data_IF_889187392607
#
_entry.id   IF_889187392607
#
_cell.length_a   1.000
_cell.length_b   1.000
_cell.length_c   1.000
_cell.angle_alpha   90.00
_cell.angle_beta   90.00
_cell.angle_gamma   90.00
#
_symmetry.space_group_name_H-M   'P 1'
#
loop_
_entity.id
_entity.type
_entity.pdbx_description
1 polymer ?
#
# COMPACT_ATOMS: atom_id res chain seq x y z
N UNK A 1 -5.54 -16.03 -14.20
CA UNK A 1 -4.37 -17.01 -14.08
C UNK A 1 -3.31 -15.52 -14.42
N UNK A 2 -2.37 -15.81 -12.88
CA UNK A 2 -0.74 -15.27 -12.97
C UNK A 2 0.02 -15.24 -14.36
N UNK A 3 0.16 -14.15 -14.97
CA UNK A 3 1.38 -14.25 -15.97
C UNK A 3 2.53 -14.24 -15.78
N UNK A 4 3.12 -14.65 -14.40
CA UNK A 4 4.33 -14.49 -13.73
C UNK A 4 3.77 -15.82 -13.06
N UNK A 5 5.13 -16.49 -12.91
CA UNK A 5 5.12 -17.99 -12.06
C UNK A 5 5.05 -17.60 -10.25
N UNK A 6 4.07 -17.95 -9.95
CA UNK A 6 4.27 -17.85 -8.13
C UNK A 6 5.03 -19.06 -7.76
N UNK A 7 6.37 -18.72 -7.40
CA UNK A 7 6.99 -19.99 -6.86
C UNK A 7 6.66 -20.56 -5.83
N UNK A 8 6.52 -21.75 -5.79
CA UNK A 8 6.01 -22.45 -4.34
C UNK A 8 6.97 -22.81 -3.69
N UNK A 9 6.83 -21.97 -2.26
CA UNK A 9 7.78 -22.44 -1.05
C UNK A 9 8.56 -23.36 -0.63
N UNK A 10 8.08 -24.14 -1.05
CA UNK A 10 8.51 -26.21 -1.13
C UNK A 10 9.42 -26.11 -2.39
N UNK A 11 9.35 -25.55 -3.24
CA UNK A 11 9.82 -25.67 -4.80
C UNK A 11 11.45 -24.52 -4.47
N UNK A 12 10.92 -23.48 -3.93
CA UNK A 12 12.33 -23.05 -3.55
C UNK A 12 13.44 -23.19 -3.52
N UNK A 13 14.87 -22.29 -4.16
CA UNK A 13 15.99 -22.60 -3.55
C UNK A 13 16.77 -21.83 -3.48
N UNK A 14 18.01 -21.52 -2.94
CA UNK A 14 19.04 -20.64 -2.97
C UNK A 14 18.15 -19.26 -2.17
N UNK A 15 18.44 -18.25 -2.53
CA UNK A 15 18.49 -17.08 -1.90
C UNK A 15 16.54 -16.83 -2.21
N UNK A 16 15.93 -17.44 -2.87
CA UNK A 16 14.66 -17.02 -3.30
C UNK A 16 14.18 -17.86 -2.08
N UNK A 17 14.32 -19.05 -1.65
CA UNK A 17 14.06 -19.95 -0.31
C UNK A 17 14.07 -19.14 0.74
N UNK A 18 14.98 -18.53 1.47
CA UNK A 18 15.35 -17.48 2.05
C UNK A 18 14.42 -16.38 2.32
N UNK A 19 14.56 -15.69 1.36
CA UNK A 19 13.37 -14.75 1.45
C UNK A 19 11.72 -15.03 2.01
N UNK A 20 11.60 -16.20 0.89
CA UNK A 20 10.05 -16.89 1.52
C UNK A 20 9.80 -17.53 2.88
N UNK A 21 11.09 -17.42 3.41
CA UNK A 21 11.13 -18.60 4.82
C UNK A 21 10.81 -17.28 5.83
N UNK A 22 11.63 -16.16 5.42
CA UNK A 22 11.79 -14.91 5.98
C UNK A 22 10.15 -14.22 5.98
N UNK A 23 9.85 -14.12 5.17
CA UNK A 23 8.23 -14.01 4.54
C UNK A 23 7.32 -14.68 5.97
N UNK A 24 7.59 -15.96 5.84
CA UNK A 24 6.48 -17.09 6.34
C UNK A 24 6.68 -16.44 7.65
N UNK A 25 7.84 -16.53 8.12
CA UNK A 25 8.25 -16.30 9.26
C UNK A 25 7.95 -14.99 10.02
N UNK A 26 7.81 -13.69 9.28
CA UNK A 26 7.18 -12.29 9.92
C UNK A 26 5.70 -12.34 9.71
N UNK A 27 4.82 -12.70 8.69
CA UNK A 27 3.69 -12.91 8.26
C UNK A 27 2.67 -14.07 8.58
N UNK A 28 3.28 -15.44 8.75
CA UNK A 28 2.59 -16.42 9.22
C UNK A 28 2.20 -16.90 7.94
N UNK A 29 2.30 -16.81 7.17
CA UNK A 29 1.60 -17.07 5.57
C UNK A 29 2.70 -16.24 4.22
N UNK A 30 2.69 -16.74 3.25
CA UNK A 30 3.55 -16.66 2.01
C UNK A 30 2.76 -16.18 1.19
N UNK A 31 2.52 -14.53 0.94
CA UNK A 31 1.85 -13.35 -0.24
C UNK A 31 2.10 -14.40 -1.51
N UNK A 32 1.29 -14.36 -2.41
CA UNK A 32 1.39 -14.46 -3.71
C UNK A 32 2.24 -13.43 -4.71
N UNK A 33 2.41 -12.95 -4.24
CA UNK A 33 3.10 -10.89 -4.57
C UNK A 33 4.59 -11.38 -4.29
N UNK A 34 4.61 -11.94 -3.22
CA UNK A 34 6.40 -12.34 -2.64
C UNK A 34 6.44 -13.46 -3.48
N UNK A 35 5.33 -14.62 -3.71
CA UNK A 35 5.87 -15.65 -4.40
C UNK A 35 6.31 -15.29 -6.07
N UNK A 36 5.97 -14.69 -6.73
CA UNK A 36 6.32 -13.53 -7.68
C UNK A 36 6.99 -12.94 -7.46
N UNK A 37 7.39 -12.01 -7.07
CA UNK A 37 8.26 -11.74 -6.76
C UNK A 37 9.91 -12.00 -6.76
N UNK A 38 10.04 -13.60 -5.80
CA UNK A 38 10.80 -14.47 -5.96
C UNK A 38 11.81 -15.25 -6.97
N UNK A 39 10.72 -14.61 -8.33
CA UNK A 39 11.62 -14.88 -9.71
C UNK A 39 12.55 -14.32 -9.77
N UNK A 40 12.75 -12.87 -9.00
CA UNK A 40 13.58 -12.18 -9.10
C UNK A 40 14.41 -11.87 -7.44
N UNK A 41 15.27 -12.82 -6.89
CA UNK A 41 15.30 -12.16 -5.63
C UNK A 41 15.55 -11.43 -5.11
N UNK A 42 16.30 -10.82 -5.95
CA UNK A 42 16.80 -9.17 -5.54
C UNK A 42 15.79 -8.10 -5.52
N UNK A 43 14.78 -8.31 -6.35
CA UNK A 43 13.40 -7.70 -6.25
C UNK A 43 12.48 -7.96 -5.09
N UNK A 44 12.35 -9.20 -4.81
CA UNK A 44 12.16 -9.40 -2.84
C UNK A 44 12.49 -8.82 -2.31
N UNK A 45 14.25 -9.03 -2.35
CA UNK A 45 14.70 -8.39 -1.35
C UNK A 45 14.75 -6.94 -1.29
N UNK A 46 14.22 -5.89 -2.54
CA UNK A 46 14.66 -4.88 -2.34
C UNK A 46 13.10 -4.26 -1.88
N UNK A 47 11.78 -4.86 -1.96
CA UNK A 47 10.59 -4.91 -1.34
C UNK A 47 10.47 -4.66 0.13
N UNK A 48 11.15 -6.25 0.49
CA UNK A 48 11.36 -6.26 2.02
C UNK A 48 11.78 -5.54 2.97
N UNK A 49 13.19 -4.95 2.44
CA UNK A 49 13.84 -3.78 2.98
C UNK A 49 13.16 -2.48 2.74
N UNK A 50 12.70 -1.97 1.78
CA UNK A 50 11.77 -0.55 2.10
C UNK A 50 10.84 -0.70 2.48
N UNK A 51 9.79 -1.57 2.78
CA UNK A 51 9.01 -2.23 3.09
C UNK A 51 9.31 -2.01 4.91
N UNK A 52 10.33 -3.31 5.41
CA UNK A 52 11.16 -3.09 6.83
C UNK A 52 11.34 -1.85 7.36
N UNK A 53 12.13 -0.80 6.49
CA UNK A 53 12.59 0.51 7.55
C UNK A 53 11.48 1.45 7.19
N UNK A 54 10.90 1.57 6.24
CA UNK A 54 9.34 2.56 6.45
C UNK A 54 8.50 1.89 7.18
N UNK A 55 8.16 0.15 7.96
CA UNK A 55 7.57 0.37 9.31
C UNK A 55 8.33 0.70 10.09
N UNK A 56 9.25 1.51 10.57
CA UNK A 56 10.18 2.02 11.57
C UNK A 56 9.78 3.17 11.58
N UNK A 57 9.50 3.72 10.45
CA UNK A 57 9.75 5.15 10.69
C UNK A 57 8.63 6.19 11.13
N UNK A 58 8.09 7.51 11.40
CA UNK A 58 7.63 8.14 12.12
C UNK A 58 5.75 7.98 11.83
N UNK A 59 5.51 7.97 10.53
CA UNK A 59 4.24 7.65 10.11
C UNK A 59 3.37 6.31 11.14
N UNK A 60 2.53 6.19 11.55
CA UNK A 60 1.62 5.48 12.24
C UNK A 60 1.15 4.32 11.57
N UNK A 61 1.37 2.85 12.02
CA UNK A 61 0.93 1.86 11.07
C UNK A 61 -0.44 1.64 10.51
N UNK A 62 -1.68 2.81 11.14
CA UNK A 62 -3.12 2.88 10.56
C UNK A 62 -2.47 4.37 9.17
N UNK A 63 -1.53 5.42 9.13
CA UNK A 63 -1.89 6.49 8.66
C UNK A 63 -1.21 5.80 6.72
N UNK A 64 -0.15 4.22 7.08
CA UNK A 64 0.69 4.20 6.10
C UNK A 64 -0.14 3.22 5.23
N UNK A 65 -1.03 2.37 6.00
CA UNK A 65 -1.85 1.81 5.43
C UNK A 65 -3.92 2.64 4.62
N UNK A 66 -3.99 3.44 5.26
CA UNK A 66 -4.74 4.42 4.78
C UNK A 66 -3.96 5.26 3.31
N UNK A 67 -2.74 5.53 3.45
CA UNK A 67 -2.01 6.00 2.32
C UNK A 67 -2.01 4.20 0.69
N UNK A 68 -1.70 3.49 1.71
CA UNK A 68 -1.71 2.56 1.12
C UNK A 68 -3.03 1.70 -0.10
N UNK A 69 -4.53 2.26 0.60
CA UNK A 69 -5.38 1.71 0.45
C UNK A 69 -5.89 2.72 -0.77
N UNK A 70 -5.59 4.54 -0.74
CA UNK A 70 -5.63 5.46 -1.65
C UNK A 70 -5.12 5.65 -2.39
N UNK A 71 -3.17 5.13 -2.65
CA UNK A 71 -2.93 4.84 -3.71
C UNK A 71 -2.75 3.21 -4.55
N UNK A 72 -3.61 2.34 -3.84
CA UNK A 72 -4.01 1.13 -4.21
C UNK A 72 -5.08 1.36 -5.23
N UNK A 73 -6.27 2.16 -4.67
CA UNK A 73 -7.74 2.28 -5.60
C UNK A 73 -7.23 3.52 -6.92
N UNK A 74 -6.29 4.08 -6.57
CA UNK A 74 -6.14 5.30 -7.80
C UNK A 74 -5.20 4.44 -8.90
N UNK A 75 -4.67 3.29 -8.37
CA UNK A 75 -4.09 2.31 -8.97
C UNK A 75 -4.58 1.54 -10.01
N UNK A 76 -5.99 1.06 -9.41
CA UNK A 76 -6.72 -0.14 -9.38
C UNK A 76 -6.09 -1.59 -9.80
N UNK A 77 -5.07 -1.52 -8.36
CA UNK A 77 -4.72 -2.67 -7.67
C UNK A 77 -5.71 -3.38 -7.05
N UNK A 78 -6.35 -4.60 -7.43
CA UNK A 78 -7.38 -5.73 -6.50
C UNK A 78 -6.55 -6.03 -5.52
N UNK A 79 -5.70 -6.88 -6.48
CA UNK A 79 -4.77 -7.50 -4.90
C UNK A 79 -4.27 -6.78 -4.06
N UNK A 80 -3.54 -5.45 -4.29
CA UNK A 80 -3.42 -4.62 -3.22
C UNK A 80 -4.46 -3.86 -2.28
N UNK A 81 -5.70 -3.54 -2.69
CA UNK A 81 -6.66 -3.40 -1.78
C UNK A 81 -7.21 -4.22 -0.76
N UNK A 82 -7.27 -5.48 -1.47
CA UNK A 82 -7.44 -7.10 -0.86
C UNK A 82 -6.48 -6.99 0.69
N UNK A 83 -5.15 -6.91 -0.17
CA UNK A 83 -4.00 -6.83 1.19
C UNK A 83 -3.90 -5.89 2.09
N UNK A 84 -3.99 -4.20 1.74
CA UNK A 84 -4.31 -3.23 2.29
C UNK A 84 -5.46 -3.29 3.53
N UNK A 85 -6.95 -3.74 2.93
CA UNK A 85 -8.10 -3.91 3.67
C UNK A 85 -8.04 -4.77 4.89
N UNK A 86 -7.35 -5.86 4.43
CA UNK A 86 -7.12 -7.03 5.18
C UNK A 86 -5.96 -6.32 6.50
N UNK A 87 -4.80 -5.80 6.27
CA UNK A 87 -3.59 -5.30 7.37
C UNK A 87 -4.55 -3.91 7.86
N UNK A 88 -5.51 -3.35 7.33
CA UNK A 88 -5.60 -1.99 7.38
C UNK A 88 -6.85 -2.35 9.18
N UNK A 89 -7.54 -3.47 8.95
CA UNK A 89 -8.07 -4.16 9.78
C UNK A 89 -7.48 -4.44 10.71
N UNK A 90 -6.51 -5.40 10.59
CA UNK A 90 -5.21 -5.56 11.57
C UNK A 90 -4.28 -4.71 12.55
N UNK A 91 -4.54 -3.70 11.75
CA UNK A 91 -4.22 -2.06 12.29
C UNK A 91 -5.07 -1.21 13.16
N UNK A 92 -6.43 -1.78 13.01
CA UNK A 92 -7.37 -1.06 13.54
C UNK A 92 -7.96 -0.21 13.17
N UNK A 93 -8.18 -0.04 11.67
CA UNK A 93 -8.96 0.96 10.70
C UNK A 93 -10.49 -0.14 11.01
N UNK A 94 -11.34 0.72 10.88
CA UNK A 94 -13.18 0.36 10.29
C UNK A 94 -13.22 0.45 9.01
N UNK A 95 -14.17 -0.86 9.14
CA UNK A 95 -14.75 -0.75 7.52
C UNK A 95 -14.84 0.40 7.07
N UNK A 96 -15.32 1.71 7.68
CA UNK A 96 -15.68 3.19 7.14
C UNK A 96 -14.01 3.61 6.48
N UNK A 97 -13.46 4.19 7.87
CA UNK A 97 -11.90 4.31 7.61
C UNK A 97 -11.35 3.70 6.06
N UNK A 98 -11.78 2.55 6.19
CA UNK A 98 -11.11 1.39 4.50
C UNK A 98 -11.37 2.42 3.45
N UNK A 99 -13.00 2.31 3.51
CA UNK A 99 -13.93 2.81 2.37
C UNK A 99 -13.32 4.15 2.33
N UNK A 100 -13.46 4.87 3.37
CA UNK A 100 -13.16 6.82 3.02
C UNK A 100 -11.53 7.07 2.58
N UNK A 101 -10.78 6.07 2.84
CA UNK A 101 -9.05 5.94 2.61
C UNK A 101 -9.42 5.17 1.10
N UNK A 102 -9.82 4.81 0.37
CA UNK A 102 -10.08 3.97 -1.17
C UNK A 102 -10.24 5.37 -1.71
N UNK A 103 -11.63 6.09 -1.25
CA UNK A 103 -12.07 7.42 -2.00
C UNK A 103 -11.20 8.49 -1.95
N UNK A 104 -10.21 8.33 -1.07
CA UNK A 104 -8.90 9.76 -0.83
C UNK A 104 -9.42 10.69 0.10
N UNK A 105 -10.33 10.16 1.11
CA UNK A 105 -10.67 11.31 2.03
C UNK A 105 -10.75 10.00 3.99
N UNK A 106 -10.74 11.57 4.41
CA UNK A 106 -10.90 10.94 5.83
C UNK A 106 -11.74 11.78 6.86
N UNK A 107 -12.55 11.46 8.02
CA UNK A 107 -13.37 12.08 8.49
C UNK A 107 -12.30 13.06 9.41
N UNK A 108 -11.06 12.72 9.91
CA UNK A 108 -10.21 13.25 10.96
C UNK A 108 -9.73 14.14 9.87
N UNK A 109 -9.42 15.52 9.97
CA UNK A 109 -8.64 16.38 9.20
C UNK A 109 -7.05 16.07 8.69
N UNK A 110 -6.95 15.80 9.99
CA UNK A 110 -4.81 15.81 9.89
C UNK A 110 -4.88 14.15 8.61
N UNK A 111 -5.75 13.04 9.12
CA UNK A 111 -5.81 11.91 8.10
C UNK A 111 -5.92 12.28 7.00
N UNK A 112 -7.06 13.19 6.48
CA UNK A 112 -7.53 13.84 4.90
C UNK A 112 -6.25 14.70 4.57
N UNK A 113 -5.49 15.13 4.94
CA UNK A 113 -4.39 16.18 4.40
C UNK A 113 -3.70 15.32 3.78
N UNK A 114 -3.26 13.95 4.70
CA UNK A 114 -2.14 13.50 4.30
C UNK A 114 -2.76 12.70 3.23
N UNK A 115 -3.90 11.90 3.15
CA UNK A 115 -4.48 10.94 2.11
C UNK A 115 -4.27 11.85 0.58
N UNK A 116 -4.80 13.15 1.06
CA UNK A 116 -4.85 13.82 -0.46
C UNK A 116 -3.23 14.24 -0.60
N UNK A 117 -2.29 14.56 -0.45
CA UNK A 117 -1.16 15.03 0.16
C UNK A 117 -0.53 13.49 -0.90
N UNK A 118 -0.73 12.19 -0.56
CA UNK A 118 -0.18 11.10 -1.05
C UNK A 118 -0.67 10.77 -2.41
N UNK A 119 -2.02 10.86 -2.27
CA UNK A 119 -2.79 11.45 -3.77
C UNK A 119 -2.16 12.21 -4.89
N UNK A 120 -1.81 13.51 -4.07
CA UNK A 120 -0.77 14.89 -5.12
C UNK A 120 0.42 14.51 -5.75
N UNK A 121 0.96 13.89 -4.74
CA UNK A 121 2.41 13.50 -5.26
C UNK A 121 2.19 12.19 -6.52
N UNK A 122 1.13 11.15 -6.04
CA UNK A 122 0.56 10.44 -7.22
C UNK A 122 0.07 10.79 -8.53
N UNK A 123 -0.38 11.74 -8.59
CA UNK A 123 -1.01 12.31 -9.61
C UNK A 123 -0.25 13.16 -10.14
N UNK A 124 0.62 13.85 -9.38
CA UNK A 124 1.54 14.76 -10.40
C UNK A 124 2.81 14.59 -10.81
N UNK A 125 3.39 12.90 -9.92
CA UNK A 125 4.48 12.20 -10.28
C UNK A 125 5.93 13.12 -9.71
N UNK A 126 5.08 13.57 -8.35
CA UNK A 126 6.03 14.15 -7.60
C UNK A 126 6.32 15.74 -7.66
N UNK A 127 5.33 15.92 -8.85
CA UNK A 127 5.51 17.65 -9.20
C UNK A 127 4.60 18.55 -8.56
N UNK A 128 4.35 18.38 -7.05
CA UNK A 128 3.65 19.43 -5.67
C UNK A 128 3.75 20.35 -6.02
N UNK A 129 2.77 21.15 -5.58
CA UNK A 129 2.84 22.68 -5.46
C UNK A 129 3.22 23.38 -3.87
N UNK A 130 3.93 24.43 -4.03
CA UNK A 130 4.37 24.97 -2.85
C UNK A 130 2.68 24.96 -1.53
N UNK A 131 1.39 25.34 -2.39
CA UNK A 131 0.17 25.11 -1.52
C UNK A 131 0.11 23.71 -1.16
N UNK A 132 0.54 22.44 -1.66
CA UNK A 132 -0.05 21.47 -1.55
C UNK A 132 0.77 20.85 -0.13
N UNK A 133 2.39 21.56 -0.51
CA UNK A 133 3.33 20.88 0.65
C UNK A 133 3.11 22.06 2.50
N UNK A 134 1.94 23.15 1.75
CA UNK A 134 1.41 23.68 3.51
C UNK A 134 0.65 23.58 4.03
N UNK A 135 -0.28 22.98 3.16
CA UNK A 135 -1.69 22.53 3.61
C UNK A 135 -1.06 21.19 4.40
N UNK A 136 -0.50 20.37 3.95
CA UNK A 136 0.27 19.11 4.59
C UNK A 136 0.96 19.74 5.96
N UNK A 137 1.89 20.75 6.04
CA UNK A 137 2.87 21.02 7.31
C UNK A 137 1.70 21.82 8.32
N UNK A 138 0.81 22.42 7.70
CA UNK A 138 -0.30 23.15 8.91
C UNK A 138 -1.54 21.98 9.37
N UNK A 139 -1.35 20.97 8.62
CA UNK A 139 -1.56 19.59 9.45
C UNK A 139 -1.01 19.07 10.17
N UNK A 140 0.31 19.53 10.57
CA UNK A 140 0.99 18.76 11.56
C UNK A 140 2.10 17.93 11.10
N UNK A 141 2.50 17.93 10.25
CA UNK A 141 3.50 16.67 9.70
C UNK A 141 4.60 17.49 9.08
N UNK A 142 5.65 17.18 9.78
CA UNK A 142 6.93 17.78 9.45
C UNK A 142 7.92 17.31 8.34
N UNK A 143 8.97 17.80 8.22
CA UNK A 143 9.80 17.27 6.68
C UNK A 143 10.18 16.01 6.76
N UNK A 144 10.10 15.47 7.47
CA UNK A 144 10.81 13.99 8.11
C UNK A 144 9.23 13.02 7.57
N UNK A 145 8.24 13.33 8.35
CA UNK A 145 7.06 12.94 7.68
C UNK A 145 6.44 12.98 6.41
N UNK A 146 6.17 14.08 5.65
CA UNK A 146 6.72 14.43 4.15
C UNK A 146 7.47 13.58 3.49
N UNK A 147 8.40 13.48 3.44
CA UNK A 147 9.59 12.45 2.95
C UNK A 147 9.20 11.08 3.08
N UNK A 148 8.58 10.25 4.08
CA UNK A 148 8.13 9.39 4.20
C UNK A 148 6.69 9.02 3.38
N UNK A 149 5.87 10.06 3.58
CA UNK A 149 4.87 9.64 2.60
C UNK A 149 5.39 10.11 0.89
N UNK A 150 6.17 10.10 0.55
CA UNK A 150 6.73 10.54 -0.68
C UNK A 150 7.19 8.91 -0.84
N UNK A 151 7.89 8.61 -0.02
CA UNK A 151 8.80 6.73 0.09
C UNK A 151 7.78 5.84 0.28
N UNK A 152 6.36 5.65 0.98
CA UNK A 152 5.06 5.27 1.05
C UNK A 152 4.57 5.23 -0.74
N UNK A 153 4.29 6.40 -0.92
CA UNK A 153 3.58 6.33 -2.12
C UNK A 153 4.19 5.38 -3.58
N UNK A 154 5.53 5.94 -3.24
CA UNK A 154 6.70 5.05 -4.42
C UNK A 154 6.63 3.55 -4.12
N UNK A 155 7.23 3.17 -2.79
CA UNK A 155 6.53 1.65 -2.55
C UNK A 155 5.26 1.21 -2.77
N UNK A 156 4.08 2.27 -2.97
CA UNK A 156 3.06 1.50 -3.83
C UNK A 156 2.75 1.67 -4.86
N UNK A 157 3.34 2.39 -5.50
CA UNK A 157 3.42 2.63 -7.35
C UNK A 157 3.92 1.04 -7.23
N UNK A 158 5.54 1.11 -6.70
CA UNK A 158 6.16 -0.24 -7.63
C UNK A 158 5.04 -1.73 -7.21
N UNK A 159 4.74 -1.99 -6.15
CA UNK A 159 4.02 -2.86 -5.75
C UNK A 159 2.58 -3.05 -6.57
N UNK A 160 1.85 -1.98 -6.83
CA UNK A 160 0.61 -1.90 -7.41
C UNK A 160 0.84 -2.52 -9.10
N UNK A 161 2.03 -1.66 -9.19
CA UNK A 161 2.44 -1.96 -10.92
C UNK A 161 2.65 -3.68 -10.63
N UNK A 162 3.53 -3.86 -10.44
CA UNK A 162 4.05 -5.44 -10.44
C UNK A 162 2.72 -6.56 -10.17
N UNK A 163 2.15 -6.07 -9.50
CA UNK A 163 1.04 -7.31 -9.37
C UNK A 163 -0.07 -6.91 -10.24
N UNK A 164 -0.52 -5.89 -10.88
CA UNK A 164 -1.39 -5.75 -11.97
C UNK A 164 -0.48 -6.02 -13.13
N UNK A 165 0.47 -5.91 -13.71
CA UNK A 165 1.20 -6.43 -14.35
C UNK A 165 1.52 -8.18 -14.14
N UNK A 166 1.74 -8.18 -13.03
CA UNK A 166 2.07 -9.96 -13.04
C UNK A 166 0.60 -10.64 -12.84
N UNK A 167 -0.78 -9.76 -12.68
CA UNK A 167 -1.92 -10.43 -13.23
C UNK A 167 -2.08 -11.55 -11.73
N UNK A 168 -1.14 -10.91 -10.62
CA UNK A 168 -1.45 -11.93 -9.49
C UNK A 168 -2.71 -12.60 -8.56
N UNK A 169 -2.34 -13.50 -8.74
CA UNK A 169 -3.76 -14.24 -8.13
C UNK A 169 -4.07 -13.73 -6.89
N UNK A 170 -5.33 -12.91 -6.23
CA UNK A 170 -5.40 -12.92 -4.66
C UNK A 170 -5.80 -13.68 -3.97
N UNK A 171 -4.96 -13.73 -2.82
CA UNK A 171 -4.98 -14.59 -1.86
C UNK A 171 -5.62 -14.37 -0.62
N UNK A 172 -5.73 -12.57 -0.82
CA UNK A 172 -6.69 -12.01 0.24
C UNK A 172 -7.87 -11.82 0.37
N UNK A 173 -9.28 -12.08 1.55
CA UNK A 173 -10.52 -11.61 1.48
C UNK A 173 -10.16 -10.29 0.22
N UNK A 174 -11.66 -10.39 -0.45
CA UNK A 174 -11.80 -9.26 -1.24
C UNK A 174 -11.63 -8.22 -0.42
N UNK A 175 -11.58 -6.98 -0.89
CA UNK A 175 -11.97 -5.69 -0.33
C UNK A 175 -13.26 -5.55 -0.72
N UNK A 176 -14.06 -4.84 0.20
CA UNK A 176 -15.52 -4.41 -0.13
C UNK A 176 -15.64 -3.67 -0.78
N UNK A 177 -16.85 -4.01 -1.31
CA UNK A 177 -17.58 -2.65 -2.64
C UNK A 177 -17.09 -1.05 -1.63
N UNK A 178 -16.94 -0.36 -1.98
CA UNK A 178 -17.23 1.07 -1.99
C UNK A 178 -19.16 1.67 -2.30
N UNK A 179 -18.95 1.87 -0.93
CA UNK A 179 -20.18 2.70 -0.70
C UNK A 179 -20.82 3.52 -2.18
N UNK A 180 -21.95 3.13 -2.47
CA UNK A 180 -22.38 4.20 -3.72
C UNK A 180 -22.59 5.82 -3.23
N UNK A 181 -21.55 6.81 -4.01
CA UNK A 181 -21.92 8.12 -3.55
C UNK A 181 -23.39 8.35 -2.58
N UNK A 182 -23.25 9.05 -2.04
CA UNK A 182 -24.82 9.53 -1.67
C UNK A 182 -25.55 10.32 -2.54
N UNK A 183 -26.62 10.23 -3.48
CA UNK A 183 -26.86 10.86 -4.29
C UNK A 183 -27.29 12.53 -3.93
N UNK A 184 -27.02 13.28 -4.77
CA UNK A 184 -27.19 14.91 -4.74
C UNK A 184 -28.60 15.21 -4.24
N UNK A 185 -27.98 15.58 -2.87
CA UNK A 185 -29.68 16.19 -2.27
C UNK A 185 -30.44 16.75 -3.12
N UNK A 186 -31.43 16.57 -3.72
CA UNK A 186 -32.54 17.17 -4.63
C UNK A 186 -32.98 19.09 -3.33
#
# INVERSE_FOLDING_TARGET
MARITQISPESATGRAKELLDEVKGKLGLVPNMTRAMANAPVVLDGYLQLSGVLGKGTLPARAREQIALAVAQANDCDYCLAAHSTVGRMVGLTAEQISDSRLGTSVDPRTDALIRFALKVLESRGAVGDGDLRDVREAGFDEGAIAEVVANVALHIFTNYFNRMAATDIDFPKAPALRPEPAPAN
#
